data_IF_482691492921
#
_entry.id   IF_482691492921
#
_cell.length_a   1.000
_cell.length_b   1.000
_cell.length_c   1.000
_cell.angle_alpha   90.00
_cell.angle_beta   90.00
_cell.angle_gamma   90.00
#
_symmetry.space_group_name_H-M   'P 1'
#
loop_
_entity.id
_entity.type
_entity.pdbx_description
1 polymer ?
#
# COMPACT_ATOMS: atom_id res chain seq x y z
N UNK A 1 -11.01 18.35 -23.09
CA UNK A 1 -11.37 19.36 -21.74
C UNK A 1 -10.15 20.57 -21.80
N UNK A 2 -9.79 21.61 -22.11
CA UNK A 2 -8.93 22.94 -21.98
C UNK A 2 -8.25 22.90 -20.65
N UNK A 3 -7.01 23.09 -20.52
CA UNK A 3 -6.87 23.73 -18.76
C UNK A 3 -5.72 24.79 -19.38
N UNK A 4 -6.27 26.38 -18.73
CA UNK A 4 -5.08 27.38 -18.93
C UNK A 4 -4.67 27.72 -18.14
N UNK A 5 -3.29 27.25 -17.43
CA UNK A 5 -3.34 27.85 -15.84
C UNK A 5 -2.12 29.14 -16.25
N UNK A 6 -2.59 30.54 -15.72
CA UNK A 6 -1.78 31.98 -15.76
C UNK A 6 -0.89 32.30 -14.58
N UNK A 7 -0.08 32.74 -15.06
CA UNK A 7 0.47 33.42 -14.07
C UNK A 7 1.81 32.29 -13.36
N UNK A 8 1.91 31.24 -14.01
CA UNK A 8 2.99 30.25 -13.60
C UNK A 8 4.93 30.96 -13.83
N UNK A 9 5.43 31.02 -12.56
CA UNK A 9 6.58 31.51 -13.02
C UNK A 9 7.60 31.46 -13.57
N UNK A 10 8.52 32.06 -14.68
CA UNK A 10 9.17 31.32 -16.18
C UNK A 10 9.94 29.86 -15.50
N UNK A 11 10.42 30.53 -14.44
CA UNK A 11 11.60 28.64 -13.51
C UNK A 11 10.92 28.39 -13.39
N UNK A 12 9.65 27.70 -13.15
CA UNK A 12 8.53 26.46 -12.48
C UNK A 12 8.10 26.13 -14.56
N UNK A 13 7.99 26.83 -15.35
CA UNK A 13 7.89 26.56 -16.69
C UNK A 13 8.87 25.87 -17.20
N UNK A 14 10.75 26.48 -17.07
CA UNK A 14 11.98 26.00 -17.62
C UNK A 14 12.01 24.58 -17.25
N UNK A 15 11.59 24.55 -15.37
CA UNK A 15 11.45 23.13 -14.96
C UNK A 15 10.87 22.18 -15.09
N UNK A 16 9.66 22.57 -15.30
CA UNK A 16 8.70 21.44 -16.05
C UNK A 16 9.02 20.78 -17.84
N UNK A 17 9.42 21.99 -18.23
CA UNK A 17 10.09 21.77 -19.97
C UNK A 17 11.23 20.36 -19.87
N UNK A 18 12.02 20.56 -18.98
CA UNK A 18 13.55 19.96 -18.16
C UNK A 18 12.85 18.55 -17.81
N UNK A 19 11.95 18.35 -16.93
CA UNK A 19 11.31 17.23 -16.55
C UNK A 19 10.47 16.41 -18.03
N UNK A 20 10.23 16.90 -18.23
CA UNK A 20 9.18 16.39 -19.68
C UNK A 20 10.16 15.83 -20.64
N UNK A 21 11.48 16.75 -21.15
CA UNK A 21 12.44 16.40 -21.91
C UNK A 21 13.43 15.13 -21.77
N UNK A 22 13.56 15.55 -20.00
CA UNK A 22 14.52 14.23 -19.54
C UNK A 22 13.52 12.78 -19.50
N UNK A 23 12.27 12.58 -19.89
CA UNK A 23 11.68 11.88 -19.92
C UNK A 23 10.55 11.19 -21.32
N UNK A 24 11.30 11.83 -22.27
CA UNK A 24 11.19 11.79 -23.63
C UNK A 24 9.33 11.96 -23.99
N UNK A 25 9.07 13.17 -23.04
CA UNK A 25 7.28 13.44 -23.11
C UNK A 25 7.66 15.16 -23.44
N UNK A 26 6.20 15.01 -23.90
CA UNK A 26 5.48 16.70 -24.15
C UNK A 26 5.47 17.30 -23.12
N UNK A 27 5.60 18.75 -23.04
CA UNK A 27 5.12 19.32 -21.77
C UNK A 27 3.74 18.69 -21.29
N UNK A 28 2.94 18.72 -22.30
CA UNK A 28 1.30 18.36 -22.40
C UNK A 28 1.19 17.30 -21.64
N UNK A 29 1.78 15.47 -21.80
CA UNK A 29 1.63 14.64 -21.93
C UNK A 29 2.61 14.72 -20.65
N UNK A 30 3.51 14.89 -19.73
CA UNK A 30 3.67 15.15 -19.08
C UNK A 30 2.58 16.00 -17.85
N UNK A 31 2.45 16.86 -17.98
CA UNK A 31 1.28 18.12 -16.96
C UNK A 31 0.39 17.07 -17.14
N UNK A 32 -0.30 16.35 -18.18
CA UNK A 32 -1.43 15.22 -18.25
C UNK A 32 -1.52 14.38 -16.96
N UNK A 33 -0.10 13.65 -17.00
CA UNK A 33 0.19 12.30 -16.26
C UNK A 33 -0.36 13.10 -14.59
N UNK A 34 0.50 14.24 -14.40
CA UNK A 34 0.89 14.42 -13.06
C UNK A 34 -0.93 15.37 -12.62
N UNK A 35 -1.46 15.79 -13.37
CA UNK A 35 -2.92 16.58 -13.07
C UNK A 35 -3.54 14.99 -13.23
N UNK A 36 -3.84 13.89 -13.53
CA UNK A 36 -4.48 12.69 -13.49
C UNK A 36 -4.22 12.05 -12.33
N UNK A 37 -2.57 11.78 -11.98
CA UNK A 37 -2.20 11.90 -10.71
C UNK A 37 -2.70 12.52 -9.67
N UNK A 38 -2.49 13.58 -9.35
CA UNK A 38 -3.39 14.50 -8.63
C UNK A 38 -4.47 14.26 -7.99
N UNK A 39 -5.45 13.80 -9.43
CA UNK A 39 -6.71 13.41 -9.04
C UNK A 39 -7.02 12.18 -8.21
N UNK A 40 -6.38 11.34 -8.41
CA UNK A 40 -6.22 10.10 -7.55
C UNK A 40 -5.60 10.10 -6.60
N UNK A 41 -4.48 11.04 -6.01
CA UNK A 41 -3.78 10.87 -4.78
C UNK A 41 -4.44 10.90 -3.75
N UNK A 42 -5.53 11.28 -3.95
CA UNK A 42 -6.40 11.20 -1.94
C UNK A 42 -7.20 10.06 -1.67
N UNK A 43 -7.08 9.07 -3.12
CA UNK A 43 -7.88 7.91 -2.80
C UNK A 43 -6.77 6.91 -2.84
N UNK A 44 -5.63 7.31 -3.43
CA UNK A 44 -4.52 6.32 -3.02
C UNK A 44 -3.91 6.40 -1.63
N UNK A 45 -4.14 7.43 -0.77
CA UNK A 45 -3.75 8.28 0.30
C UNK A 45 -4.94 7.35 1.31
N UNK A 46 -5.96 7.26 1.09
CA UNK A 46 -6.96 7.14 2.30
C UNK A 46 -7.16 5.26 2.06
N UNK A 47 -6.51 4.87 0.84
CA UNK A 47 -6.75 3.08 0.83
C UNK A 47 -5.43 3.09 1.37
N UNK A 48 -4.24 3.45 1.28
CA UNK A 48 -2.68 3.38 2.61
C UNK A 48 -3.11 3.00 3.52
N UNK A 49 -3.61 4.31 4.12
CA UNK A 49 -4.53 4.00 5.43
C UNK A 49 -5.64 2.85 6.11
N UNK A 50 -6.40 2.62 5.03
CA UNK A 50 -7.24 1.54 5.27
C UNK A 50 -6.16 0.32 5.03
N UNK A 51 -5.61 0.53 4.39
CA UNK A 51 -4.47 -0.77 4.31
C UNK A 51 -3.79 -1.20 5.65
N UNK A 52 -3.67 -0.18 6.09
CA UNK A 52 -2.45 -0.27 7.40
C UNK A 52 -3.45 -0.22 8.57
N UNK A 53 -4.24 0.16 8.66
CA UNK A 53 -5.33 -0.24 9.90
C UNK A 53 -5.88 -1.93 9.46
N UNK A 54 -5.60 -1.75 8.49
CA UNK A 54 -6.47 -3.37 8.26
C UNK A 54 -5.22 -4.56 8.51
N UNK A 55 -4.13 -4.46 8.06
CA UNK A 55 -2.92 -4.94 8.61
C UNK A 55 -2.65 -5.26 10.04
N UNK A 56 -3.09 -4.07 10.70
CA UNK A 56 -2.93 -3.67 12.49
C UNK A 56 -3.68 -4.62 12.79
N UNK A 57 -5.22 -4.56 12.24
CA UNK A 57 -5.93 -5.51 12.79
C UNK A 57 -5.62 -6.59 12.68
N UNK A 58 -5.16 -7.71 11.50
CA UNK A 58 -4.76 -8.56 11.27
C UNK A 58 -3.85 -9.54 12.18
N UNK A 59 -3.25 -8.47 12.56
CA UNK A 59 -1.59 -9.23 13.03
C UNK A 59 -2.14 -9.08 14.33
N UNK A 60 -3.41 -8.47 15.38
CA UNK A 60 -3.12 -8.52 16.32
C UNK A 60 -4.28 -9.29 16.73
N UNK A 61 -5.27 -10.01 15.46
CA UNK A 61 -5.98 -10.67 15.82
C UNK A 61 -4.84 -12.57 15.56
N UNK A 62 -3.79 -12.55 15.09
CA UNK A 62 -3.01 -13.41 14.84
C UNK A 62 -2.50 -13.62 16.06
N UNK A 63 -2.09 -12.53 17.23
CA UNK A 63 -0.92 -12.55 18.16
C UNK A 63 -2.37 -13.37 19.52
N UNK A 64 -3.67 -12.68 19.18
CA UNK A 64 -4.41 -13.44 20.15
C UNK A 64 -4.96 -14.77 19.61
N UNK A 65 -4.81 -15.03 18.81
CA UNK A 65 -5.21 -16.45 18.19
C UNK A 65 -3.64 -17.48 18.26
N UNK A 66 -2.32 -16.87 18.29
CA UNK A 66 -1.47 -17.35 18.93
C UNK A 66 -1.20 -17.82 20.82
N UNK A 67 -1.53 -16.74 21.57
CA UNK A 67 -1.68 -16.95 22.55
C UNK A 67 -2.77 -17.31 23.12
N UNK A 68 -3.83 -17.86 22.35
CA UNK A 68 -5.34 -18.56 22.80
C UNK A 68 -4.89 -20.27 22.10
N UNK A 69 -4.14 -20.43 21.23
CA UNK A 69 -3.66 -21.60 21.27
C UNK A 69 -2.42 -21.66 21.77
N UNK A 70 -1.91 -20.86 22.20
CA UNK A 70 -0.73 -21.69 23.08
C UNK A 70 -0.91 -22.21 24.65
N UNK A 71 -1.96 -21.35 24.97
CA UNK A 71 -3.11 -21.23 26.51
C UNK A 71 -3.48 -22.92 26.24
N UNK A 72 -4.02 -23.30 25.28
CA UNK A 72 -4.69 -24.54 24.49
C UNK A 72 -3.80 -25.93 24.69
N UNK A 73 -2.85 -25.28 23.76
CA UNK A 73 -1.66 -26.38 24.03
C UNK A 73 -1.45 -26.69 25.64
N UNK A 74 -0.91 -25.63 26.15
CA UNK A 74 -0.80 -25.79 27.74
C UNK A 74 -1.82 -26.42 28.64
N UNK A 75 -3.04 -26.14 28.64
CA UNK A 75 -3.93 -27.10 29.05
C UNK A 75 -4.02 -28.47 28.92
N UNK A 76 -3.97 -28.58 27.54
CA UNK A 76 -3.88 -29.85 27.22
C UNK A 76 -2.87 -30.92 26.81
N UNK A 77 -1.48 -30.40 27.71
CA UNK A 77 -0.63 -31.13 27.54
C UNK A 77 -0.16 -31.65 26.57
N UNK A 78 -0.01 -30.91 25.14
CA UNK A 78 0.75 -31.19 24.21
C UNK A 78 1.31 -30.34 23.54
N UNK A 79 2.03 -30.58 22.18
CA UNK A 79 3.08 -29.62 21.94
C UNK A 79 2.32 -29.10 20.65
N UNK A 80 2.87 -28.23 20.19
CA UNK A 80 2.83 -28.04 18.44
C UNK A 80 3.00 -28.96 17.38
N UNK A 81 4.24 -29.84 17.63
CA UNK A 81 4.99 -30.41 16.71
C UNK A 81 3.71 -32.13 16.79
N UNK A 82 3.63 -32.45 18.08
CA UNK A 82 2.66 -33.23 17.67
C UNK A 82 1.65 -33.13 17.20
N UNK A 83 0.94 -32.12 17.06
CA UNK A 83 -0.26 -31.87 15.91
C UNK A 83 0.00 -31.49 14.33
N UNK A 84 1.23 -31.17 14.50
CA UNK A 84 1.87 -30.81 12.81
C UNK A 84 1.89 -32.48 12.44
N UNK A 85 2.55 -33.31 13.29
CA UNK A 85 2.90 -34.39 12.59
C UNK A 85 1.78 -35.40 12.52
N UNK A 86 0.56 -35.29 12.94
CA UNK A 86 -0.64 -36.21 13.28
C UNK A 86 -1.42 -35.40 12.04
N UNK A 87 -1.04 -34.55 11.14
CA UNK A 87 -2.22 -33.53 10.15
C UNK A 87 -1.28 -34.53 9.03
N UNK A 88 -0.01 -34.73 9.20
CA UNK A 88 1.11 -34.37 8.00
C UNK A 88 0.24 -35.91 7.41
N UNK A 89 0.24 -36.46 9.01
CA UNK A 89 -0.26 -38.39 8.11
C UNK A 89 -1.48 -38.90 7.79
N UNK A 90 -2.29 -37.38 7.90
CA UNK A 90 -3.61 -38.14 7.34
C UNK A 90 -3.84 -37.35 5.91
N UNK A 91 -3.23 -36.49 5.10
CA UNK A 91 -2.77 -35.94 4.06
C UNK A 91 -2.59 -36.87 3.07
#
# INVERSE_FOLDING_TARGET
MEIKVRDISKEAVIKIDGLAKKKGLSRNEYLKRHLENLSIMDKINDNEAKYTILIEKITKILDYNTLALNKFLEENLFTLDELVQENSLKG
#
